data_IF_505677161518
#
_entry.id   IF_505677161518
#
_cell.length_a   1.000
_cell.length_b   1.000
_cell.length_c   1.000
_cell.angle_alpha   90.00
_cell.angle_beta   90.00
_cell.angle_gamma   90.00
#
_symmetry.space_group_name_H-M   'P 1'
#
loop_
_entity.id
_entity.type
_entity.pdbx_description
1 polymer ?
#
# COMPACT_ATOMS: atom_id res chain seq x y z
N UNK A 1 -39.49 22.00 8.41
CA UNK A 1 -39.45 21.56 8.12
C UNK A 1 -38.38 20.83 8.80
N UNK A 2 -38.24 20.82 8.88
CA UNK A 2 -37.41 20.18 9.73
C UNK A 2 -37.50 19.24 10.19
N UNK A 3 -38.46 18.40 9.80
CA UNK A 3 -38.72 17.43 10.16
C UNK A 3 -38.22 16.35 9.09
N UNK A 4 -38.06 16.47 7.72
CA UNK A 4 -37.15 15.69 6.92
C UNK A 4 -36.06 15.59 7.20
N UNK A 5 -35.20 16.81 8.39
CA UNK A 5 -34.09 16.44 8.77
C UNK A 5 -33.74 15.04 10.00
N UNK A 6 -35.11 15.23 10.55
CA UNK A 6 -34.85 14.18 11.79
C UNK A 6 -35.22 13.20 11.18
N UNK A 7 -35.98 13.04 9.95
CA UNK A 7 -36.36 11.26 8.51
C UNK A 7 -34.91 11.06 8.84
N UNK A 8 -33.93 12.02 8.21
CA UNK A 8 -32.59 11.39 7.38
C UNK A 8 -31.71 10.96 8.96
N UNK A 9 -31.64 10.05 8.85
CA UNK A 9 -30.81 9.27 9.61
C UNK A 9 -29.40 10.07 9.87
N UNK A 10 -29.35 11.25 10.74
CA UNK A 10 -28.05 11.55 11.19
C UNK A 10 -27.05 10.68 10.84
N UNK A 11 -25.71 10.27 9.77
CA UNK A 11 -24.61 8.86 10.16
C UNK A 11 -24.91 9.42 11.53
N UNK A 12 -24.51 7.98 12.26
CA UNK A 12 -24.08 7.77 13.26
C UNK A 12 -22.72 8.45 13.65
N UNK A 13 -22.67 9.58 14.54
CA UNK A 13 -21.08 10.09 14.72
C UNK A 13 -20.25 9.03 13.91
N UNK A 14 -19.35 9.35 12.51
CA UNK A 14 -18.37 8.66 12.46
C UNK A 14 -17.73 8.61 13.59
N UNK A 15 -17.58 7.18 13.57
CA UNK A 15 -16.14 6.86 14.89
C UNK A 15 -15.03 7.88 14.55
N UNK A 16 -14.34 8.39 15.21
CA UNK A 16 -13.20 9.81 14.96
C UNK A 16 -12.35 8.37 15.13
N UNK A 17 -11.23 8.03 14.14
CA UNK A 17 -10.14 7.64 13.76
C UNK A 17 -9.11 8.45 14.59
N UNK A 18 -8.01 7.97 14.20
CA UNK A 18 -6.45 8.27 14.60
C UNK A 18 -5.74 6.97 13.38
N UNK A 19 -4.56 7.64 13.15
CA UNK A 19 -3.41 6.48 12.42
C UNK A 19 -4.11 5.30 12.72
N UNK A 20 -3.03 4.84 14.32
CA UNK A 20 -3.26 3.91 15.00
C UNK A 20 -4.70 2.90 14.85
N UNK A 21 -5.45 3.36 15.30
CA UNK A 21 -7.11 3.00 15.44
C UNK A 21 -7.73 2.36 13.86
N UNK A 22 -7.58 3.71 13.07
CA UNK A 22 -7.46 3.41 11.79
C UNK A 22 -7.32 1.65 11.31
N UNK A 23 -5.81 1.71 11.36
CA UNK A 23 -4.71 -0.02 10.77
C UNK A 23 -5.58 -0.65 12.14
N UNK A 24 -5.81 -0.59 13.17
CA UNK A 24 -6.45 -1.78 14.24
C UNK A 24 -7.61 -2.26 13.32
N UNK A 25 -8.83 -1.06 12.68
CA UNK A 25 -9.56 -1.33 11.95
C UNK A 25 -9.34 -2.10 10.60
N UNK A 26 -8.74 -1.41 10.17
CA UNK A 26 -8.75 -1.94 8.73
C UNK A 26 -7.93 -3.83 9.23
N UNK A 27 -6.94 -3.91 9.94
CA UNK A 27 -6.71 -5.30 10.43
C UNK A 27 -7.86 -6.23 10.75
N UNK A 28 -8.53 -5.76 11.60
CA UNK A 28 -9.87 -6.55 11.68
C UNK A 28 -10.67 -6.99 10.43
N UNK A 29 -10.23 -6.27 9.41
CA UNK A 29 -11.35 -6.69 8.34
C UNK A 29 -10.50 -7.91 7.91
N UNK A 30 -9.37 -8.60 8.29
CA UNK A 30 -8.69 -9.29 7.41
C UNK A 30 -8.27 -9.74 5.84
N UNK A 31 -8.67 -8.61 5.47
CA UNK A 31 -8.36 -8.32 3.99
C UNK A 31 -7.06 -8.90 3.30
N UNK A 32 -7.32 -9.56 2.31
CA UNK A 32 -6.02 -10.07 1.74
C UNK A 32 -6.17 -9.51 -0.06
N UNK A 33 -5.29 -9.62 -0.61
CA UNK A 33 -5.01 -8.98 -1.97
C UNK A 33 -5.01 -10.83 -3.11
N UNK A 34 -5.62 -10.32 -4.13
CA UNK A 34 -6.09 -11.44 -4.86
C UNK A 34 -4.36 -11.81 -5.65
N UNK A 35 -4.35 -12.73 -5.31
CA UNK A 35 -2.81 -13.59 -5.87
C UNK A 35 -2.92 -13.87 -7.96
N UNK A 36 -3.31 -13.16 -8.43
CA UNK A 36 -3.60 -13.23 -9.66
C UNK A 36 -1.99 -12.92 -10.48
N UNK A 37 -1.39 -12.71 -10.03
CA UNK A 37 -0.05 -12.54 -10.92
C UNK A 37 0.26 -13.95 -10.61
N UNK A 38 1.20 -14.69 -11.67
CA UNK A 38 1.90 -15.73 -11.83
C UNK A 38 3.66 -16.07 -11.46
N UNK A 39 3.97 -16.62 -11.27
CA UNK A 39 5.68 -16.64 -11.18
C UNK A 39 6.18 -18.45 -12.08
N UNK A 40 6.21 -17.57 -12.95
CA UNK A 40 6.86 -18.90 -13.69
C UNK A 40 7.64 -19.78 -13.33
N UNK A 41 8.41 -19.52 -12.40
CA UNK A 41 9.45 -20.28 -12.10
C UNK A 41 9.73 -21.14 -10.46
N UNK A 42 8.56 -20.36 -10.04
CA UNK A 42 8.54 -20.86 -8.53
C UNK A 42 7.01 -21.10 -8.47
N UNK A 43 6.05 -21.73 -9.25
CA UNK A 43 4.66 -22.26 -9.08
C UNK A 43 3.85 -21.39 -7.95
N UNK A 44 4.60 -20.11 -7.26
CA UNK A 44 4.02 -19.45 -6.12
C UNK A 44 2.81 -18.43 -7.26
N UNK A 45 1.76 -18.31 -6.91
CA UNK A 45 1.25 -16.73 -7.07
C UNK A 45 1.46 -15.74 -6.46
N UNK A 46 1.16 -14.91 -6.72
CA UNK A 46 1.37 -13.13 -6.13
C UNK A 46 0.56 -12.52 -6.35
N UNK A 47 0.45 -11.35 -5.51
CA UNK A 47 -0.55 -10.11 -5.25
C UNK A 47 0.08 -8.66 -6.42
N UNK A 48 -0.51 -8.59 -7.62
CA UNK A 48 -0.34 -7.53 -8.28
C UNK A 48 -0.80 -6.55 -7.68
N UNK A 49 0.63 -5.71 -8.17
CA UNK A 49 0.36 -4.21 -7.38
C UNK A 49 -0.98 -3.45 -7.50
N UNK A 50 -1.97 -3.49 -8.89
CA UNK A 50 -3.11 -3.33 -8.55
C UNK A 50 -4.03 -3.94 -7.71
N UNK A 51 -3.99 -5.42 -7.57
CA UNK A 51 -4.39 -5.89 -6.50
C UNK A 51 -4.29 -5.76 -4.75
N UNK A 52 -2.82 -5.36 -4.89
CA UNK A 52 -2.92 -5.09 -3.46
C UNK A 52 -3.59 -3.43 -3.37
N UNK A 53 -3.40 -2.57 -4.12
CA UNK A 53 -4.19 -1.24 -3.93
C UNK A 53 -5.33 -1.29 -3.90
N UNK A 54 -6.08 -2.57 -4.47
CA UNK A 54 -7.83 -2.90 -4.21
C UNK A 54 -7.92 -3.24 -2.81
N UNK A 55 -6.74 -3.96 -2.48
CA UNK A 55 -6.67 -4.61 -1.28
C UNK A 55 -6.66 -3.14 0.20
N UNK A 56 -5.91 -2.79 -0.37
CA UNK A 56 -5.55 -1.35 0.71
C UNK A 56 -6.23 -0.38 0.91
N UNK A 57 -6.95 0.24 0.16
CA UNK A 57 -8.04 1.18 -0.27
C UNK A 57 -9.44 0.53 0.77
N UNK A 58 -9.71 -0.41 1.22
CA UNK A 58 -10.75 -0.78 2.00
C UNK A 58 -10.44 -0.13 3.18
N UNK A 59 -8.65 0.39 3.61
CA UNK A 59 -8.82 1.10 4.31
C UNK A 59 -9.32 2.48 4.83
N UNK A 60 -9.48 3.12 3.75
CA UNK A 60 -10.19 4.55 3.29
C UNK A 60 -10.94 4.85 4.13
N UNK A 61 -12.29 3.54 4.10
CA UNK A 61 -13.55 4.29 5.43
C UNK A 61 -13.30 4.31 6.19
N UNK A 62 -11.90 4.19 6.96
CA UNK A 62 -10.98 4.79 8.54
C UNK A 62 -10.69 5.98 8.43
N UNK A 63 -10.16 6.58 7.07
CA UNK A 63 -9.40 7.67 6.60
C UNK A 63 -7.99 7.53 6.56
N UNK A 64 -7.88 6.17 6.43
CA UNK A 64 -6.37 5.99 5.66
C UNK A 64 -6.00 5.88 4.15
N UNK A 65 -5.14 6.58 3.92
CA UNK A 65 -4.81 6.58 2.84
C UNK A 65 -3.29 6.47 2.45
N UNK A 66 -2.45 6.32 1.20
CA UNK A 66 -1.05 6.24 1.08
C UNK A 66 -0.45 6.91 0.12
N UNK A 67 0.90 6.75 0.06
CA UNK A 67 1.43 7.81 -0.51
C UNK A 67 2.68 6.98 -1.15
N UNK A 68 3.29 6.78 -2.39
CA UNK A 68 4.25 6.18 -2.79
C UNK A 68 5.27 7.30 -3.73
N UNK A 69 6.35 7.19 -3.27
CA UNK A 69 7.45 8.57 -3.35
C UNK A 69 8.70 7.31 -4.03
N UNK A 70 9.48 7.96 -4.80
CA UNK A 70 10.34 7.65 -5.37
C UNK A 70 11.94 8.83 -5.29
N UNK A 71 13.01 8.05 -4.06
CA UNK A 71 13.98 9.01 -3.56
C UNK A 71 15.28 8.77 -4.96
N UNK A 72 16.21 9.89 -5.24
CA UNK A 72 17.27 9.21 -5.77
C UNK A 72 17.99 9.93 -4.83
N UNK A 73 19.31 8.92 -4.42
CA UNK A 73 20.36 8.90 -3.36
C UNK A 73 21.69 8.49 -4.33
N UNK A 74 22.78 8.73 -3.86
CA UNK A 74 23.96 8.56 -4.01
C UNK A 74 24.19 8.33 -5.25
N UNK A 75 24.10 10.14 -5.65
CA UNK A 75 24.59 10.76 -6.87
C UNK A 75 23.80 10.28 -7.96
N UNK A 76 22.52 9.39 -7.93
CA UNK A 76 21.66 8.93 -8.78
C UNK A 76 22.42 7.48 -9.36
N UNK A 77 22.83 7.09 -8.32
CA UNK A 77 23.13 5.73 -8.17
C UNK A 77 22.09 4.65 -7.74
N UNK A 78 20.96 4.92 -6.73
CA UNK A 78 20.37 4.57 -5.95
C UNK A 78 18.86 5.10 -6.05
N UNK A 79 17.78 4.17 -6.46
CA UNK A 79 16.97 4.58 -5.82
C UNK A 79 15.94 4.17 -4.57
N UNK A 80 15.04 4.82 -4.22
CA UNK A 80 14.12 4.26 -2.98
C UNK A 80 13.12 4.69 -2.81
N UNK A 81 12.25 3.32 -3.16
CA UNK A 81 10.59 3.63 -3.21
C UNK A 81 10.24 3.25 -1.86
N UNK A 82 9.30 4.62 -1.04
CA UNK A 82 8.65 4.94 0.05
C UNK A 82 7.45 5.04 -0.13
N UNK A 83 7.19 4.45 0.52
CA UNK A 83 5.67 4.00 0.86
C UNK A 83 5.11 4.60 2.25
N UNK A 84 4.27 5.80 2.26
CA UNK A 84 4.09 5.95 3.42
C UNK A 84 2.13 5.62 3.56
N UNK A 85 1.62 5.33 4.47
CA UNK A 85 0.36 5.14 5.26
C UNK A 85 0.36 6.82 5.60
N UNK A 86 -0.63 7.37 5.64
CA UNK A 86 -1.38 8.22 6.10
C UNK A 86 -2.71 7.94 6.69
N UNK A 87 -3.08 9.32 7.80
CA UNK A 87 -4.83 9.30 8.03
C UNK A 87 -4.99 10.86 7.67
N UNK A 88 -6.22 11.03 7.48
CA UNK A 88 -6.69 11.75 6.88
C UNK A 88 -6.79 13.06 7.87
N UNK A 89 -6.70 12.94 9.77
CA UNK A 89 -7.00 13.72 10.66
C UNK A 89 -5.78 13.30 11.55
N UNK A 90 -4.31 13.00 11.11
CA UNK A 90 -3.47 12.37 12.37
C UNK A 90 -2.11 12.98 11.32
N UNK A 91 -1.54 13.50 11.81
CA UNK A 91 0.07 13.92 11.11
C UNK A 91 0.88 12.67 11.58
N UNK A 92 0.64 11.63 12.26
CA UNK A 92 1.66 10.82 12.40
C UNK A 92 1.46 9.68 11.19
N UNK A 93 2.59 8.89 10.62
CA UNK A 93 2.34 8.61 9.65
C UNK A 93 3.37 6.42 10.04
N UNK A 94 3.38 5.84 8.63
CA UNK A 94 3.84 4.77 8.67
C UNK A 94 4.60 4.41 7.42
N UNK A 95 5.86 4.13 7.47
CA UNK A 95 6.33 4.45 6.13
C UNK A 95 7.22 2.89 6.28
N UNK A 96 7.12 2.67 4.74
CA UNK A 96 8.07 1.54 4.44
C UNK A 96 8.63 1.84 3.32
N UNK A 97 10.34 1.61 2.96
CA UNK A 97 11.22 1.51 1.86
C UNK A 97 11.90 0.79 1.80
N UNK A 98 12.34 0.51 0.19
CA UNK A 98 12.70 -0.49 0.05
C UNK A 98 13.90 -0.03 -1.00
N UNK A 99 15.27 -0.05 -1.31
CA UNK A 99 16.19 0.57 -2.09
C UNK A 99 16.10 -0.14 -3.27
N UNK A 100 16.35 0.52 -4.41
CA UNK A 100 16.82 -0.10 -6.17
C UNK A 100 18.61 -0.15 -6.23
N UNK A 101 19.32 -0.84 -6.44
CA UNK A 101 20.53 -0.56 -6.53
C UNK A 101 20.45 -0.92 -8.15
N UNK A 102 20.81 0.77 -8.43
CA UNK A 102 20.90 0.52 -10.03
C UNK A 102 22.42 0.29 -10.66
N UNK A 103 22.70 -0.62 -10.99
CA UNK A 103 23.81 -1.11 -11.57
C UNK A 103 24.13 -0.46 -13.16
N UNK A 104 25.25 -0.61 -13.51
CA UNK A 104 25.50 -0.39 -15.02
C UNK A 104 24.64 -0.96 -16.07
N UNK A 105 23.71 -2.09 -15.49
CA UNK A 105 22.97 -2.55 -17.06
C UNK A 105 21.39 -2.32 -16.82
N UNK A 106 20.90 -2.05 -15.13
CA UNK A 106 19.81 -1.52 -15.26
C UNK A 106 19.59 -0.14 -15.27
N UNK A 107 20.92 0.50 -15.76
CA UNK A 107 20.52 2.03 -16.18
C UNK A 107 20.39 2.26 -17.46
N UNK A 108 20.84 1.42 -18.01
CA UNK A 108 20.82 1.41 -20.00
C UNK A 108 19.77 0.41 -20.04
N UNK A 109 18.77 0.06 -19.17
CA UNK A 109 17.29 -0.51 -19.48
C UNK A 109 16.46 -0.56 -19.06
N UNK A 110 15.72 0.70 -19.57
CA UNK A 110 14.51 1.52 -18.57
C UNK A 110 13.03 0.72 -18.56
N UNK A 111 12.93 -0.84 -18.81
CA UNK A 111 12.02 -1.92 -18.71
C UNK A 111 12.03 -2.30 -17.55
N UNK A 112 14.01 -2.87 -16.68
CA UNK A 112 14.43 -2.90 -15.55
C UNK A 112 13.82 -2.19 -14.63
N UNK A 113 14.64 -1.09 -15.01
CA UNK A 113 14.10 0.42 -13.67
C UNK A 113 12.36 -0.32 -13.10
N UNK A 114 12.05 0.17 -14.39
CA UNK A 114 10.38 0.09 -14.26
C UNK A 114 10.19 -1.56 -13.66
N UNK A 115 10.13 -2.15 -14.14
CA UNK A 115 9.72 -3.90 -13.21
C UNK A 115 9.96 -3.57 -11.49
N UNK A 116 11.24 -3.39 -11.25
CA UNK A 116 11.95 -2.98 -10.11
C UNK A 116 11.12 -2.17 -9.24
N UNK A 117 11.30 -1.06 -9.65
CA UNK A 117 9.57 0.16 -8.60
C UNK A 117 8.84 -0.25 -8.82
N UNK A 118 8.34 -1.50 -9.65
CA UNK A 118 6.27 -2.06 -9.45
C UNK A 118 7.00 -2.70 -8.46
N UNK A 119 7.97 -3.66 -8.57
CA UNK A 119 8.27 -4.88 -7.72
C UNK A 119 8.42 -4.18 -6.20
N UNK A 120 8.80 -2.63 -5.86
CA UNK A 120 9.51 -2.33 -4.69
C UNK A 120 7.54 -1.62 -4.17
N UNK A 121 7.34 -1.29 -4.90
CA UNK A 121 5.82 -0.45 -5.02
C UNK A 121 5.40 -1.41 -4.02
N UNK A 122 4.81 -2.58 -5.01
CA UNK A 122 4.19 -3.90 -4.17
C UNK A 122 4.75 -4.40 -2.97
N UNK A 123 6.09 -4.59 -2.52
CA UNK A 123 6.36 -4.98 -1.57
C UNK A 123 6.26 -4.15 -0.36
N UNK A 124 6.73 -2.73 -0.50
CA UNK A 124 6.54 -1.43 0.85
C UNK A 124 5.21 -1.59 0.59
N UNK A 125 4.14 -1.63 -0.20
CA UNK A 125 2.59 -1.37 0.24
C UNK A 125 2.24 -2.31 0.97
N UNK A 126 2.79 -3.54 0.58
CA UNK A 126 2.39 -5.02 1.52
C UNK A 126 2.80 -5.18 2.82
N UNK A 127 3.85 -4.61 2.82
CA UNK A 127 4.74 -4.46 4.13
C UNK A 127 4.30 -3.12 5.27
N UNK A 128 3.91 -2.35 4.57
CA UNK A 128 3.44 -1.04 5.82
C UNK A 128 2.30 -1.52 5.61
N UNK A 129 1.10 -2.10 5.34
CA UNK A 129 -0.33 -2.43 5.85
C UNK A 129 -0.42 -3.90 6.29
N UNK A 130 0.94 -4.18 6.76
CA UNK A 130 1.00 -5.88 6.90
C UNK A 130 -0.17 -6.99 6.34
N UNK A 131 0.20 -7.16 5.06
CA UNK A 131 -0.08 -7.74 4.05
C UNK A 131 0.56 -9.28 4.05
N UNK A 132 0.85 -9.89 3.55
CA UNK A 132 1.70 -11.09 2.38
C UNK A 132 2.10 -10.86 1.54
N UNK A 133 3.55 -11.10 1.13
CA UNK A 133 3.76 -10.44 -0.37
C UNK A 133 3.57 -11.71 -1.07
N UNK A 134 3.82 -12.81 -0.75
CA UNK A 134 3.93 -14.25 -1.27
C UNK A 134 3.03 -15.49 -0.78
N UNK A 135 2.93 -15.88 -1.80
CA UNK A 135 1.90 -17.28 -1.33
C UNK A 135 3.14 -18.43 -0.58
N UNK A 136 2.77 -18.37 0.53
CA UNK A 136 3.77 -19.26 1.26
C UNK A 136 3.31 -20.68 1.67
N UNK A 137 2.43 -21.34 0.83
CA UNK A 137 1.79 -22.41 0.72
C UNK A 137 2.74 -23.01 0.38
N UNK A 138 4.19 -23.09 0.34
CA UNK A 138 5.27 -24.26 -0.36
C UNK A 138 5.31 -25.18 0.25
#
# INVERSE_FOLDING_TARGET
MTDTKSNIKKPTPSKVYNLRSAMLEFQKLSVTAKKDGKNPHFRSNYSKLESVIEAVNQGNQFGLFFTQEIEVKNYQKDIVVVTTVRHIDDDNTYVSKLPILLDDVSMKNPQKIGSAITYAKRYTLQAVYGLPSEDDGL
#
